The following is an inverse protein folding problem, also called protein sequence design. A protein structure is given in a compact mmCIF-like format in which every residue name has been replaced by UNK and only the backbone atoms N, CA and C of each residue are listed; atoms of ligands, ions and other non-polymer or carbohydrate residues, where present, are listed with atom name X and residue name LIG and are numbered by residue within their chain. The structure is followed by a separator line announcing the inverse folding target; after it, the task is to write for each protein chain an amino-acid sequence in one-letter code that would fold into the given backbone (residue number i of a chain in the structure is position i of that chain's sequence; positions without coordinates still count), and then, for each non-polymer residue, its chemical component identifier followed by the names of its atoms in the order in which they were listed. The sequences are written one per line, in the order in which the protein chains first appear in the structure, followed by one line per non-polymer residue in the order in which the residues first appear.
data_IF_385956085059
#
_entry.id   IF_385956085059
#
_cell.length_a   1.000
_cell.length_b   1.000
_cell.length_c   1.000
_cell.angle_alpha   90.00
_cell.angle_beta   90.00
_cell.angle_gamma   90.00
#
_symmetry.space_group_name_H-M   'P 1'
#
loop_
_entity.id
_entity.type
_entity.pdbx_description
1 polymer ?
#
# COMPACT_ATOMS: atom_id res chain seq x y z
N UNK A 1 -26.96 7.34 -2.90
CA UNK A 1 -25.85 7.11 -1.89
C UNK A 1 -25.15 5.95 -2.90
N UNK A 2 -23.74 6.55 -2.84
CA UNK A 2 -22.70 5.71 -3.94
C UNK A 2 -21.77 4.70 -3.03
N UNK A 3 -22.51 3.35 -3.33
CA UNK A 3 -21.10 2.33 -2.49
C UNK A 3 -20.32 1.60 -3.66
N UNK A 4 -18.60 1.89 -2.73
CA UNK A 4 -17.71 1.40 -3.32
C UNK A 4 -17.20 -0.16 -2.70
N UNK A 5 -16.93 -1.26 -3.71
CA UNK A 5 -16.11 -2.04 -3.51
C UNK A 5 -14.89 -1.95 -4.07
N UNK A 6 -13.63 -2.39 -2.77
CA UNK A 6 -12.65 -2.21 -2.49
C UNK A 6 -11.78 -3.44 -2.26
N UNK A 7 -11.06 -4.10 -3.57
CA UNK A 7 -10.59 -5.19 -2.97
C UNK A 7 -8.58 -4.44 -2.51
N UNK A 8 -8.41 -5.42 -1.81
CA UNK A 8 -7.02 -5.07 -1.07
C UNK A 8 -6.00 -5.78 -1.18
N UNK A 9 -4.63 -5.61 -1.15
CA UNK A 9 -3.58 -6.56 -1.43
C UNK A 9 -2.90 -6.55 -3.03
N UNK A 10 -3.56 -6.15 -3.67
CA UNK A 10 -2.92 -6.26 -5.09
C UNK A 10 -1.57 -5.97 -5.28
N UNK A 11 -0.93 -7.17 -6.09
CA UNK A 11 0.38 -7.50 -6.22
C UNK A 11 0.84 -8.19 -4.88
N UNK A 12 0.35 -8.64 -3.73
CA UNK A 12 0.51 -9.47 -2.82
C UNK A 12 0.93 -10.83 -3.14
N UNK A 13 0.67 -11.81 -4.04
CA UNK A 13 0.87 -12.23 -4.75
C UNK A 13 0.40 -12.79 -5.58
N UNK A 14 0.65 -13.62 -6.77
CA UNK A 14 0.04 -13.86 -8.12
C UNK A 14 -1.61 -14.23 -7.81
N UNK A 15 -1.66 -15.49 -7.26
CA UNK A 15 -2.74 -16.13 -6.73
C UNK A 15 -4.15 -14.74 -6.30
N UNK A 16 -3.82 -14.20 -5.41
CA UNK A 16 -4.51 -12.89 -4.90
C UNK A 16 -4.81 -11.76 -6.23
N UNK A 17 -3.91 -11.57 -6.90
CA UNK A 17 -3.68 -10.84 -8.04
C UNK A 17 -4.86 -10.83 -9.12
N UNK A 18 -4.93 -12.55 -9.15
CA UNK A 18 -5.49 -13.17 -9.76
C UNK A 18 -7.21 -12.90 -9.97
N UNK A 19 -7.18 -12.85 -8.73
CA UNK A 19 -8.93 -12.91 -8.05
C UNK A 19 -8.97 -11.85 -8.31
N UNK A 20 -8.57 -10.76 -8.01
CA UNK A 20 -8.92 -9.24 -7.72
C UNK A 20 -8.76 -8.71 -9.66
N UNK A 21 -8.25 -9.58 -10.42
CA UNK A 21 -8.59 -9.10 -11.96
C UNK A 21 -10.03 -9.86 -12.17
N UNK A 22 -10.13 -11.24 -12.16
CA UNK A 22 -11.73 -11.55 -11.80
C UNK A 22 -12.71 -11.03 -11.39
N UNK A 23 -12.66 -10.37 -10.24
CA UNK A 23 -13.54 -9.76 -9.78
C UNK A 23 -13.60 -8.27 -10.29
N UNK A 24 -12.65 -7.54 -10.66
CA UNK A 24 -12.97 -6.67 -11.61
C UNK A 24 -13.60 -6.79 -13.37
N UNK A 25 -13.32 -8.15 -13.56
CA UNK A 25 -13.63 -8.39 -15.21
C UNK A 25 -15.58 -9.06 -14.57
N UNK A 26 -15.74 -9.41 -13.57
CA UNK A 26 -16.98 -9.66 -13.13
C UNK A 26 -17.86 -8.48 -12.97
N UNK A 27 -17.41 -7.53 -12.51
CA UNK A 27 -17.96 -6.15 -12.46
C UNK A 27 -18.27 -5.95 -10.42
N UNK A 28 -17.83 -7.12 -9.87
CA UNK A 28 -17.83 -7.05 -8.16
C UNK A 28 -17.19 -6.40 -7.80
N UNK A 29 -16.40 -5.84 -7.90
CA UNK A 29 -15.33 -4.95 -6.83
C UNK A 29 -15.46 -3.39 -7.86
N UNK A 30 -15.33 -2.11 -7.30
CA UNK A 30 -15.44 -1.11 -7.58
C UNK A 30 -13.98 -0.34 -8.03
N UNK A 31 -12.86 -1.00 -7.21
CA UNK A 31 -11.76 -0.35 -7.05
C UNK A 31 -10.71 -2.05 -6.43
N UNK A 32 -9.30 -1.07 -6.64
CA UNK A 32 -8.35 -2.45 -5.88
C UNK A 32 -7.36 -1.40 -5.03
N UNK A 33 -6.42 -1.37 -4.35
CA UNK A 33 -5.24 -1.21 -3.62
C UNK A 33 -3.94 -1.83 -3.99
N UNK A 34 -2.81 -1.38 -4.57
CA UNK A 34 -1.70 -1.95 -5.25
C UNK A 34 -0.68 -1.83 -3.91
N UNK A 35 -0.66 -2.85 -3.45
CA UNK A 35 0.91 -2.95 -3.06
C UNK A 35 2.32 -2.75 -3.67
N UNK A 36 3.25 -1.57 -3.25
CA UNK A 36 4.37 -1.45 -3.80
C UNK A 36 5.56 -1.59 -3.64
N UNK A 37 4.94 -2.19 -1.96
CA UNK A 37 6.67 -2.50 -1.47
C UNK A 37 6.98 -4.12 -1.56
N UNK A 38 5.83 -5.10 -2.45
CA UNK A 38 5.97 -6.46 -2.41
C UNK A 38 6.65 -6.41 -3.62
N UNK A 39 8.33 -6.19 -4.43
CA UNK A 39 8.26 -5.80 -5.85
C UNK A 39 8.27 -6.90 -6.49
N UNK A 40 8.75 -8.23 -6.40
CA UNK A 40 8.32 -8.96 -7.55
C UNK A 40 7.07 -9.10 -8.13
N UNK A 41 5.83 -9.02 -6.97
CA UNK A 41 4.53 -9.28 -7.54
C UNK A 41 3.88 -7.75 -7.62
N UNK A 42 4.51 -6.64 -6.67
CA UNK A 42 3.90 -5.45 -7.71
C UNK A 42 4.06 -5.11 -8.88
N UNK A 43 5.35 -5.33 -9.60
CA UNK A 43 5.34 -4.38 -10.71
C UNK A 43 4.67 -5.60 -11.71
N UNK A 44 4.23 -6.70 -11.68
CA UNK A 44 3.57 -7.73 -12.32
C UNK A 44 1.64 -7.18 -12.47
N UNK A 45 1.94 -6.98 -11.35
CA UNK A 45 0.32 -6.63 -11.00
C UNK A 45 0.16 -5.28 -12.01
N UNK A 46 1.16 -4.49 -11.44
CA UNK A 46 0.83 -2.96 -12.07
C UNK A 46 0.72 -3.04 -13.42
N UNK A 47 1.59 -3.88 -14.12
CA UNK A 47 1.43 -3.94 -15.70
C UNK A 47 0.44 -4.85 -15.85
N UNK A 48 -0.11 -5.33 -15.49
CA UNK A 48 -1.40 -6.59 -15.49
C UNK A 48 -2.89 -5.50 -15.51
N UNK A 49 -3.01 -4.44 -14.40
CA UNK A 49 -3.57 -3.60 -14.05
C UNK A 49 -4.12 -2.31 -14.89
N UNK A 50 -3.19 -2.11 -15.64
CA UNK A 50 -3.54 -0.86 -16.58
C UNK A 50 -4.48 -0.58 -17.12
N UNK A 51 -5.63 -1.70 -17.94
CA UNK A 51 -6.62 -1.22 -18.18
C UNK A 51 -7.54 -0.66 -17.24
N UNK A 52 -7.56 -1.06 -15.54
CA UNK A 52 -8.49 -0.72 -14.91
C UNK A 52 -7.32 0.65 -14.07
N UNK A 53 -6.65 1.49 -14.09
CA UNK A 53 -5.89 2.22 -14.09
C UNK A 53 -6.49 3.82 -13.12
N UNK A 54 -7.71 4.12 -13.94
CA UNK A 54 -8.45 5.20 -13.00
C UNK A 54 -9.76 4.35 -11.51
N UNK A 55 -9.23 3.22 -11.54
CA UNK A 55 -9.81 2.23 -10.41
C UNK A 55 -8.93 1.73 -9.67
N UNK A 56 -7.66 1.56 -9.63
CA UNK A 56 -6.36 1.33 -8.53
C UNK A 56 -5.91 2.48 -7.50
N UNK A 57 -5.73 2.12 -6.59
CA UNK A 57 -5.22 3.26 -5.45
C UNK A 57 -4.22 2.48 -4.79
N UNK A 58 -3.09 3.30 -4.31
CA UNK A 58 -1.99 2.58 -3.74
C UNK A 58 -2.60 1.96 -2.10
N UNK A 59 -1.74 1.14 -1.96
CA UNK A 59 -1.64 0.04 -0.61
C UNK A 59 -0.99 0.62 0.58
N UNK A 60 -1.22 1.10 1.46
CA UNK A 60 -0.77 1.64 2.56
C UNK A 60 -0.32 0.64 3.09
N UNK A 61 0.63 0.47 3.96
CA UNK A 61 1.44 -0.93 4.78
C UNK A 61 2.84 -0.43 4.89
N UNK A 62 2.81 -0.93 6.21
CA UNK A 62 4.40 -0.79 7.02
C UNK A 62 4.21 -2.21 7.73
N UNK A 63 4.13 -3.17 7.61
CA UNK A 63 4.10 -4.53 8.09
C UNK A 63 4.26 -5.72 7.30
N UNK A 64 3.79 -5.71 5.70
CA UNK A 64 4.07 -6.74 4.52
C UNK A 64 5.15 -6.85 3.89
N UNK A 65 5.93 -7.26 3.40
CA UNK A 65 7.24 -6.75 1.79
C UNK A 65 7.86 -6.54 2.78
N UNK A 66 9.03 -5.55 1.38
CA UNK A 66 10.19 -4.84 2.03
C UNK A 66 9.92 -3.13 2.37
N UNK A 67 10.62 -2.96 3.48
CA UNK A 67 10.55 -0.98 3.64
C UNK A 67 10.71 -0.23 2.12
N UNK A 68 9.97 0.61 1.85
CA UNK A 68 10.43 1.78 0.89
C UNK A 68 11.23 2.85 1.60
N UNK A 69 11.04 3.15 2.97
CA UNK A 69 11.59 3.92 3.49
C UNK A 69 13.48 3.82 3.39
N UNK A 70 13.99 4.97 3.24
CA UNK A 70 15.75 5.35 3.18
C UNK A 70 15.96 6.01 4.55
N UNK A 71 16.91 5.89 5.38
CA UNK A 71 17.24 4.73 5.93
C UNK A 71 16.51 3.43 5.78
N UNK A 72 16.63 1.91 6.05
CA UNK A 72 16.61 0.99 6.15
C UNK A 72 15.77 1.04 7.73
N UNK A 73 14.30 1.39 8.41
CA UNK A 73 13.90 1.52 9.76
C UNK A 73 14.09 0.07 10.20
N UNK A 74 15.35 0.11 11.11
CA UNK A 74 15.92 -1.14 11.79
C UNK A 74 14.85 -2.27 12.91
N UNK A 75 14.08 -1.25 13.54
CA UNK A 75 12.53 -1.43 14.62
C UNK A 75 11.58 -2.48 13.88
N UNK A 76 11.69 -2.28 12.17
CA UNK A 76 10.17 -2.72 12.32
C UNK A 76 10.07 -3.71 10.65
N UNK A 77 11.60 -4.09 11.12
CA UNK A 77 12.02 -5.51 9.91
C UNK A 77 12.88 -6.50 10.72
N UNK A 78 12.53 -7.35 10.53
CA UNK A 78 13.38 -8.47 10.44
C UNK A 78 15.22 -8.50 9.96
N UNK A 79 15.73 -9.49 10.39
CA UNK A 79 17.40 -10.19 10.24
C UNK A 79 17.75 -9.85 8.10
N UNK A 80 16.55 -10.15 7.98
CA UNK A 80 16.92 -10.16 6.50
C UNK A 80 16.33 -8.56 5.75
N UNK A 81 16.09 -7.58 6.57
CA UNK A 81 15.37 -6.54 6.07
C UNK A 81 14.43 -6.53 5.60
N UNK A 82 12.97 -7.61 5.90
CA UNK A 82 11.80 -7.81 5.52
C UNK A 82 10.83 -7.29 6.52
N UNK A 83 9.83 -6.67 6.18
CA UNK A 83 8.93 -5.81 7.37
C UNK A 83 8.22 -7.25 8.35
N UNK A 84 7.95 -6.89 9.65
CA UNK A 84 7.63 -8.29 10.68
C UNK A 84 6.44 -8.90 10.37
N UNK A 85 5.58 -8.13 9.39
CA UNK A 85 4.30 -9.29 9.60
C UNK A 85 3.03 -8.33 10.71
N UNK A 86 1.97 -8.36 10.53
CA UNK A 86 0.93 -7.80 11.69
C UNK A 86 1.31 -8.10 13.22
N UNK A 87 1.54 -9.74 12.85
CA UNK A 87 1.99 -10.33 14.14
C UNK A 87 3.48 -9.91 14.62
N UNK A 88 4.25 -9.89 13.80
CA UNK A 88 5.29 -9.37 14.63
C UNK A 88 5.48 -8.03 15.09
N UNK A 89 4.57 -7.00 14.02
CA UNK A 89 4.67 -5.70 14.25
C UNK A 89 4.15 -5.25 15.91
N UNK A 90 2.95 -6.17 16.10
CA UNK A 90 2.33 -5.76 17.13
C UNK A 90 3.30 -6.46 18.55
N UNK A 91 3.74 -7.52 18.02
CA UNK A 91 4.26 -7.91 19.53
C UNK A 91 5.47 -7.11 20.05
N UNK A 92 6.49 -6.42 18.85
CA UNK A 92 7.26 -5.34 19.27
C UNK A 92 7.23 -3.71 19.29
N UNK A 93 5.98 -3.56 19.35
CA UNK A 93 5.08 -2.09 18.85
C UNK A 93 6.10 -1.38 19.79
N UNK A 94 6.10 -1.68 21.61
CA UNK A 94 6.23 -0.99 22.43
C UNK A 94 7.69 -0.96 22.35
N UNK A 95 8.29 -1.32 21.73
CA UNK A 95 9.82 -1.40 21.52
C UNK A 95 10.28 -0.54 19.77
N UNK A 96 9.42 0.02 19.73
CA UNK A 96 9.54 0.20 18.04
C UNK A 96 10.05 2.07 17.98
N UNK A 97 10.89 2.30 17.03
CA UNK A 97 10.86 3.68 17.26
C UNK A 97 9.80 4.53 16.05
N UNK A 98 9.15 5.27 17.29
CA UNK A 98 8.18 6.02 16.14
C UNK A 98 8.44 6.92 15.36
N UNK A 99 9.89 7.62 14.78
CA UNK A 99 9.91 8.37 13.87
C UNK A 99 10.35 7.40 12.79
N UNK A 100 10.56 6.00 13.20
CA UNK A 100 10.67 4.92 11.78
C UNK A 100 9.11 4.67 11.24
N UNK A 101 8.55 4.57 12.27
CA UNK A 101 7.33 4.53 11.94
C UNK A 101 6.27 5.52 10.96
N UNK A 102 6.74 6.71 11.77
CA UNK A 102 6.55 7.81 10.85
C UNK A 102 6.84 8.17 9.53
N UNK A 103 8.04 7.82 9.16
CA UNK A 103 9.09 7.68 8.08
C UNK A 103 8.21 6.84 7.28
N UNK A 104 8.04 5.07 7.86
CA UNK A 104 7.76 4.20 6.72
C UNK A 104 6.32 4.72 6.46
N UNK A 105 5.47 4.93 7.25
CA UNK A 105 4.42 5.46 6.60
C UNK A 105 4.42 6.47 5.50
N UNK A 106 5.19 7.69 5.66
CA UNK A 106 5.26 8.75 4.42
C UNK A 106 6.08 8.30 3.44
N UNK A 107 7.02 7.22 3.51
CA UNK A 107 7.73 6.38 2.41
C UNK A 107 6.75 6.13 1.17
N UNK A 108 5.70 4.99 2.22
CA UNK A 108 4.79 4.72 1.36
C UNK A 108 3.53 5.12 0.77
N UNK A 109 3.19 6.58 1.61
CA UNK A 109 2.71 7.77 0.84
C UNK A 109 3.40 8.12 -0.36
N UNK A 110 4.93 8.93 0.05
CA UNK A 110 5.39 9.75 -1.18
C UNK A 110 6.17 8.63 -2.67
N UNK A 111 5.88 7.66 -2.74
CA UNK A 111 6.17 6.81 -3.41
C UNK A 111 4.85 7.24 -4.82
N UNK A 112 4.26 7.66 -4.62
CA UNK A 112 3.23 8.54 -5.01
C UNK A 112 4.56 9.52 -6.14
N UNK A 113 5.15 9.74 -6.06
CA UNK A 113 6.00 11.28 -6.52
C UNK A 113 7.57 10.12 -7.56
N UNK A 114 8.25 9.16 -7.37
CA UNK A 114 9.02 8.91 -7.08
C UNK A 114 10.06 7.65 -8.11
N UNK A 115 9.35 6.75 -7.86
CA UNK A 115 9.78 5.74 -8.77
C UNK A 115 8.81 4.16 -8.91
N UNK A 116 8.38 4.50 -9.84
CA UNK A 116 7.81 3.08 -10.76
C UNK A 116 8.49 3.72 -12.77
N UNK A 117 9.80 3.97 -12.37
CA UNK A 117 10.25 4.65 -13.87
C UNK A 117 10.13 3.56 -14.99
N UNK A 118 9.60 1.74 -14.65
CA UNK A 118 9.08 1.29 -15.33
C UNK A 118 7.69 0.70 -15.36
N UNK A 119 6.56 1.44 -14.68
CA UNK A 119 5.66 1.09 -14.52
C UNK A 119 4.94 2.75 -14.66
N UNK A 120 5.07 3.59 -15.79
CA UNK A 120 4.17 4.59 -16.25
C UNK A 120 2.95 3.92 -17.45
N UNK A 121 1.97 4.37 -16.72
CA UNK A 121 1.27 5.83 -16.59
C UNK A 121 0.56 5.67 -15.36
N UNK A 122 0.92 6.89 -14.66
CA UNK A 122 0.31 7.35 -13.58
C UNK A 122 -1.05 7.22 -12.89
N UNK A 123 -1.43 6.01 -12.24
CA UNK A 123 -2.34 5.70 -11.40
C UNK A 123 -2.64 7.00 -10.87
N UNK A 124 -4.05 7.45 -10.96
CA UNK A 124 -4.63 8.23 -10.54
C UNK A 124 -4.28 8.41 -8.09
N UNK A 125 -4.38 9.59 -7.84
CA UNK A 125 -3.55 9.27 -6.63
C UNK A 125 -4.86 9.35 -5.47
N UNK A 126 -5.40 8.05 -5.01
CA UNK A 126 -6.22 8.02 -4.51
C UNK A 126 -5.58 6.46 -3.56
N UNK A 127 -5.54 6.24 -2.54
CA UNK A 127 -4.79 5.63 -1.15
C UNK A 127 -5.75 5.51 -0.35
N UNK A 128 -5.79 3.98 0.23
CA UNK A 128 -6.13 3.41 0.80
C UNK A 128 -5.16 2.63 1.85
N UNK A 129 -5.55 2.30 2.87
CA UNK A 129 -5.07 1.70 4.39
C UNK A 129 -5.28 0.42 4.61
N UNK A 130 -4.49 -0.60 4.94
CA UNK A 130 -5.01 -1.83 5.87
C UNK A 130 -4.37 -2.06 6.93
N UNK A 131 -3.41 -0.61 7.45
CA UNK A 131 -2.73 -0.52 8.36
C UNK A 131 -3.57 0.75 9.02
N UNK A 132 -4.79 0.81 9.13
CA UNK A 132 -5.07 1.84 9.43
C UNK A 132 -5.57 1.98 11.55
N UNK A 133 -5.32 1.14 12.00
CA UNK A 133 -5.22 1.14 13.32
C UNK A 133 -3.49 1.56 13.62
N UNK A 134 -2.34 1.43 13.30
CA UNK A 134 -1.01 1.84 13.61
C UNK A 134 -1.13 3.28 12.61
N UNK A 135 -1.99 3.65 11.87
CA UNK A 135 -1.84 4.89 11.19
C UNK A 135 -2.84 5.69 12.32
N UNK A 136 -3.77 5.52 12.53
CA UNK A 136 -4.55 5.65 13.67
C UNK A 136 -3.06 6.48 15.04
N UNK A 137 -2.87 5.32 15.34
CA UNK A 137 -2.31 4.94 17.05
C UNK A 137 -0.86 6.28 16.70
N UNK A 138 0.06 5.89 15.33
CA UNK A 138 1.23 6.76 15.95
C UNK A 138 1.07 7.80 14.40
N UNK A 139 0.36 8.16 13.96
CA UNK A 139 0.66 9.28 12.97
C UNK A 139 0.01 10.96 12.56
N UNK A 140 -1.64 10.93 13.89
CA UNK A 140 -2.23 11.17 13.98
C UNK A 140 -3.13 12.36 12.71
N UNK A 141 -2.78 11.53 11.55
CA UNK A 141 -3.05 11.93 10.48
C UNK A 141 -4.78 11.35 10.34
N UNK A 142 -5.93 12.22 10.21
CA UNK A 142 -7.39 11.66 9.71
C UNK A 142 -6.87 11.46 7.99
N UNK A 143 -6.04 10.41 7.67
CA UNK A 143 -6.09 10.43 6.00
C UNK A 143 -7.36 10.00 6.14
N UNK A 144 -8.23 10.53 5.50
CA UNK A 144 -9.56 10.64 4.98
C UNK A 144 -9.63 9.50 4.67
N UNK A 145 -9.75 7.89 4.72
CA UNK A 145 -10.15 7.03 3.83
C UNK A 145 -11.12 7.14 2.94
N UNK A 146 -10.97 7.10 1.51
CA UNK A 146 -11.88 6.88 0.46
C UNK A 146 -12.37 8.68 -0.13
N UNK A 147 -11.78 9.57 0.27
CA UNK A 147 -12.15 10.52 -0.95
C UNK A 147 -10.57 10.45 -1.76
N UNK A 148 -11.48 11.35 -3.04
CA UNK A 148 -10.20 11.44 -3.73
C UNK A 148 -9.38 12.44 -3.13
N UNK A 149 -8.32 12.28 -2.51
CA UNK A 149 -7.15 13.09 -2.68
C UNK A 149 -6.56 13.41 -3.80
N UNK A 150 -6.80 14.62 -4.41
CA UNK A 150 -6.72 15.66 -5.33
C UNK A 150 -5.76 16.32 -4.49
N UNK A 151 -4.75 15.85 -4.52
CA UNK A 151 -3.14 16.78 -3.82
C UNK A 151 -3.23 17.43 -5.54
N UNK A 152 -3.45 19.10 -5.14
CA UNK A 152 -3.30 19.91 -6.30
C UNK A 152 -1.99 20.19 -5.68
N UNK A 153 -1.32 19.99 -6.47
CA UNK A 153 0.55 20.69 -6.56
C UNK A 153 0.16 22.23 -6.23
#
# INVERSE_FOLDING_TARGET
MKLVFVADDLGYCPKRSQGIFELFESGKISRASLMVNVKKYSVEAGKNCFRFKEKIGLHFNITEGQPLARPVPQTLVDNKGCLLGKKGFWSAHDKMEPEEIRRGLKTSILVKSFDLKNLNPLFPIRTYSADYEIQRRFVGFHLHMWTDISMRM
#
